data_IF_924449598185
#
_entry.id   IF_924449598185
#
_cell.length_a   1.000
_cell.length_b   1.000
_cell.length_c   1.000
_cell.angle_alpha   90.00
_cell.angle_beta   90.00
_cell.angle_gamma   90.00
#
_symmetry.space_group_name_H-M   'P 1'
#
loop_
_entity.id
_entity.type
_entity.pdbx_description
1 polymer ?
#
# COMPACT_ATOMS: atom_id res chain seq x y z
N UNK A 1 4.52 -17.84 -20.95
CA UNK A 1 3.07 -18.20 -19.79
C UNK A 1 1.89 -16.94 -20.73
N UNK A 2 0.93 -17.72 -20.34
CA UNK A 2 -0.28 -16.97 -21.25
C UNK A 2 -0.54 -16.22 -20.10
N UNK A 3 -1.40 -15.08 -20.85
CA UNK A 3 -2.89 -14.10 -19.73
C UNK A 3 -3.65 -15.25 -19.17
N UNK A 4 -4.11 -14.39 -18.08
CA UNK A 4 -5.09 -14.77 -17.51
C UNK A 4 -6.34 -14.00 -17.28
N UNK A 5 -7.33 -14.17 -17.62
CA UNK A 5 -9.02 -13.84 -17.66
C UNK A 5 -9.69 -14.21 -16.85
N UNK A 6 -10.21 -13.91 -15.95
CA UNK A 6 -11.52 -14.45 -15.08
C UNK A 6 -12.60 -13.60 -14.88
N UNK A 7 -13.71 -13.94 -15.16
CA UNK A 7 -14.90 -13.24 -14.89
C UNK A 7 -15.57 -13.07 -13.71
N UNK A 8 -16.09 -12.43 -13.00
CA UNK A 8 -16.63 -12.55 -11.64
C UNK A 8 -15.74 -13.34 -10.93
N UNK A 9 -14.68 -13.02 -10.90
CA UNK A 9 -13.54 -13.60 -9.76
C UNK A 9 -13.75 -12.93 -7.98
N UNK A 10 -14.40 -14.14 -7.39
CA UNK A 10 -14.72 -13.60 -6.32
C UNK A 10 -12.95 -12.90 -5.31
N UNK A 11 -13.24 -12.02 -4.57
CA UNK A 11 -11.87 -11.45 -4.01
C UNK A 11 -11.55 -11.51 -2.54
N UNK A 12 -12.42 -12.37 -1.78
CA UNK A 12 -11.87 -12.10 -0.25
C UNK A 12 -10.44 -13.32 0.16
N UNK A 13 -10.64 -13.68 -0.90
CA UNK A 13 -9.25 -14.54 -0.52
C UNK A 13 -8.36 -13.57 -1.12
N UNK A 14 -8.09 -12.94 -1.47
CA UNK A 14 -7.37 -11.75 -1.76
C UNK A 14 -6.85 -10.68 -1.63
N UNK A 15 -7.92 -10.17 -0.55
CA UNK A 15 -7.31 -9.10 0.81
C UNK A 15 -7.11 -9.62 2.41
N UNK A 16 -6.36 -8.88 2.80
CA UNK A 16 -6.65 -9.60 4.24
C UNK A 16 -7.89 -9.34 4.87
N UNK A 17 -8.13 -8.57 4.61
CA UNK A 17 -9.50 -8.64 5.76
C UNK A 17 -10.83 -9.15 4.59
N UNK A 18 -10.65 -10.15 3.90
CA UNK A 18 -11.66 -10.92 3.06
C UNK A 18 -12.57 -10.03 2.80
N UNK A 19 -12.25 -8.50 2.60
CA UNK A 19 -13.48 -7.83 1.76
C UNK A 19 -13.75 -7.70 0.36
N UNK A 20 -14.92 -7.68 0.13
CA UNK A 20 -15.06 -7.65 -1.26
C UNK A 20 -16.10 -9.00 -1.67
N UNK A 21 -16.69 -8.89 -2.31
CA UNK A 21 -17.36 -9.92 -3.19
C UNK A 21 -16.92 -10.50 -4.74
N UNK A 22 -16.54 -9.45 -5.69
CA UNK A 22 -16.47 -10.02 -7.20
C UNK A 22 -15.78 -9.30 -7.97
N UNK A 23 -15.11 -8.93 -8.72
CA UNK A 23 -14.54 -8.14 -9.67
C UNK A 23 -15.33 -8.95 -11.12
N UNK A 24 -15.71 -7.64 -11.57
CA UNK A 24 -16.23 -8.07 -12.98
C UNK A 24 -15.60 -9.05 -13.83
N UNK A 25 -13.94 -8.59 -14.04
CA UNK A 25 -12.79 -8.77 -14.67
C UNK A 25 -11.37 -9.10 -13.65
N UNK A 26 -10.79 -10.31 -13.50
CA UNK A 26 -9.66 -10.12 -12.95
C UNK A 26 -9.05 -10.59 -13.99
N UNK A 27 -7.76 -9.57 -14.38
CA UNK A 27 -6.92 -9.89 -15.26
C UNK A 27 -5.38 -9.72 -14.93
N UNK A 28 -4.69 -10.75 -15.62
CA UNK A 28 -2.90 -11.14 -14.78
C UNK A 28 -2.34 -10.97 -15.95
N UNK A 29 -1.79 -10.38 -16.64
CA UNK A 29 -1.10 -10.32 -17.59
C UNK A 29 -0.07 -11.39 -17.77
N UNK A 30 0.39 -11.28 -18.90
CA UNK A 30 1.54 -12.83 -19.36
C UNK A 30 3.02 -11.86 -18.90
N UNK A 31 3.20 -10.48 -19.30
CA UNK A 31 3.88 -9.66 -19.66
C UNK A 31 3.91 -8.41 -19.51
N UNK A 32 4.70 -7.56 -19.56
CA UNK A 32 4.66 -5.80 -19.51
C UNK A 32 3.62 -5.47 -20.82
N UNK A 33 4.35 -6.02 -22.33
CA UNK A 33 3.51 -5.59 -23.12
C UNK A 33 2.22 -6.00 -23.31
N UNK A 34 1.57 -7.13 -22.97
CA UNK A 34 0.14 -7.83 -23.05
C UNK A 34 -0.34 -6.68 -21.60
N UNK A 35 0.14 -6.03 -21.02
CA UNK A 35 -0.76 -5.73 -20.30
C UNK A 35 -0.74 -4.33 -20.75
N UNK A 36 -0.27 -3.62 -21.22
CA UNK A 36 0.04 -2.55 -22.48
C UNK A 36 -1.18 -2.37 -23.44
N UNK A 37 -1.12 -3.56 -24.06
CA UNK A 37 -2.32 -3.91 -25.22
C UNK A 37 -3.47 -4.31 -24.71
N UNK A 38 -3.60 -4.57 -23.66
CA UNK A 38 -4.76 -4.80 -22.55
C UNK A 38 -5.42 -4.08 -22.21
N UNK A 39 -4.90 -2.69 -21.44
CA UNK A 39 -5.36 -1.50 -21.17
C UNK A 39 -5.73 -0.62 -22.25
N UNK A 40 -5.22 -0.47 -23.26
CA UNK A 40 -5.32 0.26 -24.49
C UNK A 40 -6.55 -0.31 -25.20
N UNK A 41 -6.86 -1.54 -25.18
CA UNK A 41 -7.68 -2.35 -25.88
C UNK A 41 -9.35 -1.66 -25.21
N UNK A 42 -9.40 -1.16 -23.58
CA UNK A 42 -10.21 -1.16 -23.01
C UNK A 42 -11.04 -0.07 -22.97
N UNK A 43 -12.49 0.11 -23.10
CA UNK A 43 -13.53 1.36 -23.38
C UNK A 43 -12.75 2.58 -22.01
N UNK A 44 -12.40 3.76 -22.47
CA UNK A 44 -12.07 5.18 -21.64
C UNK A 44 -12.84 4.83 -19.94
N UNK A 45 -14.13 4.75 -19.78
CA UNK A 45 -14.57 4.54 -19.04
C UNK A 45 -14.70 3.35 -17.89
N UNK A 46 -13.90 2.78 -18.05
CA UNK A 46 -13.78 1.24 -17.52
C UNK A 46 -12.74 1.39 -16.59
N UNK A 47 -13.29 0.83 -15.53
CA UNK A 47 -12.06 1.11 -13.88
C UNK A 47 -11.64 0.73 -14.27
N UNK A 48 -10.26 0.81 -13.90
CA UNK A 48 -9.24 0.05 -13.42
C UNK A 48 -8.57 0.34 -12.35
N UNK A 49 -8.23 -1.04 -11.46
CA UNK A 49 -7.33 -1.18 -9.91
C UNK A 49 -6.33 -1.86 -9.99
N UNK A 50 -5.71 -1.91 -9.26
CA UNK A 50 -3.63 -2.18 -9.47
C UNK A 50 -4.39 -3.64 -7.76
N UNK A 51 -4.24 -4.59 -7.92
CA UNK A 51 -4.36 -5.53 -6.64
C UNK A 51 -2.69 -5.99 -5.99
N UNK A 52 -1.85 -5.50 -5.06
CA UNK A 52 -1.10 -6.29 -4.65
C UNK A 52 -1.27 -7.46 -4.16
N UNK A 53 -1.06 -7.30 -2.81
CA UNK A 53 -0.93 -8.78 -1.76
C UNK A 53 -1.86 -8.52 -1.59
N UNK A 54 -2.90 -7.09 -1.35
CA UNK A 54 -4.30 -6.55 -1.22
C UNK A 54 -3.93 -6.53 0.94
N UNK A 55 -3.31 -6.09 1.80
CA UNK A 55 -3.01 -5.59 2.52
C UNK A 55 -2.86 -4.51 3.05
N UNK A 56 -3.39 -3.76 2.02
CA UNK A 56 -4.03 -2.38 2.32
C UNK A 56 -4.98 -1.68 1.55
N UNK A 57 -5.45 -2.93 0.69
CA UNK A 57 -7.13 -3.14 -0.14
C UNK A 57 -8.31 -3.20 0.85
N UNK A 58 -9.36 -2.56 0.29
CA UNK A 58 -10.74 -3.16 1.32
C UNK A 58 -11.44 -2.83 0.01
N UNK A 59 -12.81 -3.51 -0.58
CA UNK A 59 -13.51 -3.02 -1.31
C UNK A 59 -15.19 -3.03 -0.48
N UNK A 60 -15.48 -1.94 -1.15
CA UNK A 60 -16.80 -0.84 -0.23
C UNK A 60 -17.87 -1.86 -0.74
N UNK A 61 -18.10 -3.04 -1.89
CA UNK A 61 -19.36 -3.30 -2.57
C UNK A 61 -19.34 -4.67 -2.89
N UNK A 62 -19.73 -5.51 -2.76
CA UNK A 62 -19.77 -7.08 -3.08
C UNK A 62 -19.34 -7.06 -4.33
N UNK A 63 -19.57 -6.08 -5.60
CA UNK A 63 -18.91 -5.95 -6.78
C UNK A 63 -18.29 -5.22 -7.13
N UNK A 64 -16.66 -5.19 -7.94
CA UNK A 64 -16.17 -4.25 -8.91
C UNK A 64 -16.88 -4.57 -10.31
N UNK A 65 -17.25 -3.34 -10.75
CA UNK A 65 -17.74 -3.52 -12.54
C UNK A 65 -16.33 -3.12 -12.96
N UNK A 66 -15.44 -3.22 -12.58
CA UNK A 66 -13.82 -2.95 -13.15
C UNK A 66 -13.28 -4.10 -14.19
N UNK A 67 -12.05 -3.75 -14.29
CA UNK A 67 -10.88 -4.05 -14.40
C UNK A 67 -9.99 -4.35 -13.16
N UNK A 68 -10.03 -5.69 -12.39
CA UNK A 68 -9.34 -5.84 -11.50
C UNK A 68 -7.75 -6.59 -11.96
N UNK A 69 -6.43 -5.43 -12.33
CA UNK A 69 -5.24 -6.28 -12.73
C UNK A 69 -4.03 -6.73 -11.58
N UNK A 70 -4.04 -8.36 -11.89
CA UNK A 70 -3.17 -8.47 -10.55
C UNK A 70 -1.77 -9.16 -11.16
N UNK A 71 -0.70 -8.52 -10.65
CA UNK A 71 0.48 -8.75 -11.06
C UNK A 71 1.20 -10.32 -10.70
N UNK A 72 0.52 -10.29 -9.80
CA UNK A 72 1.64 -11.81 -9.34
C UNK A 72 3.15 -11.96 -9.22
N UNK A 73 3.31 -13.26 -8.57
CA UNK A 73 5.12 -13.41 -8.99
C UNK A 73 5.45 -13.67 -10.53
N UNK A 74 4.57 -13.05 -11.35
CA UNK A 74 5.14 -12.80 -12.97
C UNK A 74 5.76 -11.92 -13.31
N UNK A 75 5.61 -10.61 -12.54
CA UNK A 75 6.48 -9.76 -12.08
C UNK A 75 7.38 -9.23 -10.99
N UNK A 76 7.45 -10.45 -10.15
CA UNK A 76 7.95 -10.53 -8.97
C UNK A 76 10.03 -10.86 -9.28
N UNK A 77 10.23 -10.24 -10.24
CA UNK A 77 11.68 -10.27 -10.28
C UNK A 77 12.57 -9.27 -9.50
N UNK A 78 14.31 -9.69 -9.18
CA UNK A 78 14.81 -9.11 -8.64
C UNK A 78 16.06 -9.21 -9.38
N UNK A 79 16.96 -8.28 -9.69
CA UNK A 79 18.15 -8.37 -10.29
C UNK A 79 19.23 -7.33 -9.74
N UNK A 80 20.33 -7.55 -9.52
CA UNK A 80 21.30 -6.40 -8.91
C UNK A 80 21.92 -5.95 -10.16
N UNK A 81 21.58 -4.53 -10.67
CA UNK A 81 22.70 -3.84 -11.37
C UNK A 81 23.71 -3.30 -10.98
N UNK A 82 24.06 -3.14 -9.98
CA UNK A 82 25.46 -2.56 -9.48
C UNK A 82 25.73 -2.88 -7.87
N UNK A 83 26.62 -2.42 -7.19
CA UNK A 83 27.36 -3.26 -5.85
C UNK A 83 25.88 -2.25 -4.64
N UNK A 84 25.63 -1.04 -5.43
CA UNK A 84 24.31 -0.54 -4.64
C UNK A 84 22.95 -0.44 -5.19
N UNK A 85 22.42 -1.00 -6.63
CA UNK A 85 21.04 -0.33 -7.49
C UNK A 85 20.72 -1.96 -7.50
N UNK A 86 19.39 -2.08 -7.67
CA UNK A 86 18.68 -3.51 -7.95
C UNK A 86 17.78 -2.99 -8.22
N UNK A 87 17.28 -3.88 -9.46
CA UNK A 87 15.93 -3.77 -10.08
C UNK A 87 14.98 -4.62 -9.67
N UNK A 88 13.90 -4.50 -9.54
CA UNK A 88 12.53 -5.35 -8.63
C UNK A 88 11.66 -5.08 -9.74
N UNK A 89 10.63 -5.90 -9.57
CA UNK A 89 9.29 -6.20 -9.96
C UNK A 89 7.83 -5.71 -9.04
N UNK A 90 6.94 -5.10 -9.39
CA UNK A 90 6.55 -4.76 -8.63
C UNK A 90 5.56 -5.92 -7.82
N UNK A 91 5.15 -6.77 -8.33
CA UNK A 91 5.38 -8.15 -8.08
C UNK A 91 5.60 -9.17 -6.99
N UNK A 92 7.02 -8.44 -6.80
CA UNK A 92 7.79 -8.73 -5.45
C UNK A 92 6.99 -8.50 -4.05
N UNK A 93 7.15 -9.99 -3.50
CA UNK A 93 6.94 -9.55 -1.91
C UNK A 93 7.96 -8.75 -1.11
N UNK A 94 7.68 -7.60 -0.30
CA UNK A 94 8.56 -6.71 -0.07
C UNK A 94 9.75 -7.45 1.10
N UNK A 95 9.56 -8.99 1.66
CA UNK A 95 9.94 -9.07 2.76
C UNK A 95 10.89 -10.46 2.04
N UNK A 96 10.64 -10.86 0.74
CA UNK A 96 11.44 -11.39 0.10
C UNK A 96 12.71 -10.37 -0.73
N UNK A 97 12.44 -9.15 -1.47
CA UNK A 97 13.48 -8.21 -1.76
C UNK A 97 14.02 -8.01 -0.73
N UNK A 98 13.73 -7.83 0.58
CA UNK A 98 14.49 -7.79 2.00
C UNK A 98 15.71 -8.43 2.11
N UNK A 99 15.46 -10.18 2.00
CA UNK A 99 16.01 -11.17 2.03
C UNK A 99 17.13 -11.37 1.17
N UNK A 100 16.34 -10.68 -0.06
CA UNK A 100 17.73 -10.92 -1.15
C UNK A 100 18.42 -9.78 -1.21
N UNK A 101 17.95 -8.23 -1.03
CA UNK A 101 18.91 -7.44 -0.62
C UNK A 101 19.95 -8.06 0.65
N UNK A 102 19.60 -7.87 1.66
CA UNK A 102 20.29 -8.26 2.96
C UNK A 102 21.15 -9.63 2.46
N UNK A 103 21.01 -10.76 1.62
CA UNK A 103 22.45 -11.22 0.72
C UNK A 103 23.24 -10.57 0.46
N UNK A 104 22.96 -9.67 -0.09
CA UNK A 104 23.95 -8.93 -1.20
C UNK A 104 24.15 -7.72 -0.08
N UNK A 105 24.42 -7.21 0.79
CA UNK A 105 24.82 -6.31 1.74
C UNK A 105 24.34 -5.06 1.79
N UNK A 106 22.98 -4.90 1.34
CA UNK A 106 22.21 -3.83 0.94
C UNK A 106 20.93 -4.09 2.39
N UNK A 107 21.01 -2.56 2.50
CA UNK A 107 19.97 -1.98 3.60
C UNK A 107 18.57 -1.96 2.70
N UNK A 108 17.45 -2.57 3.23
CA UNK A 108 16.11 -2.21 2.63
C UNK A 108 15.34 -2.71 4.46
N UNK A 109 15.63 -3.12 5.12
CA UNK A 109 15.62 -3.84 6.65
C UNK A 109 14.03 -3.17 6.47
N UNK A 110 13.84 -1.77 6.85
CA UNK A 110 12.69 -1.21 7.37
C UNK A 110 11.23 -1.37 6.61
N UNK A 111 11.38 -2.57 5.34
CA UNK A 111 10.81 -2.93 4.76
C UNK A 111 10.24 -4.78 5.39
N UNK A 112 10.70 -4.89 6.17
CA UNK A 112 10.86 -5.84 6.49
C UNK A 112 9.88 -6.60 7.37
N UNK A 113 9.42 -5.61 7.70
CA UNK A 113 8.18 -4.98 9.13
C UNK A 113 6.43 -4.82 7.85
N UNK A 114 6.76 -4.36 6.64
CA UNK A 114 5.34 -3.92 5.57
C UNK A 114 5.11 -5.51 4.75
N UNK A 115 4.10 -5.96 5.00
CA UNK A 115 3.69 -6.79 4.23
C UNK A 115 3.29 -5.92 3.12
N UNK A 116 2.87 -7.16 1.70
CA UNK A 116 2.71 -6.80 0.39
C UNK A 116 3.68 -7.09 -0.18
N UNK A 117 3.53 -6.09 -1.82
CA UNK A 117 4.84 -6.09 -2.89
C UNK A 117 5.35 -5.14 -3.15
N UNK A 118 6.44 -4.85 -3.13
CA UNK A 118 6.76 -3.80 -3.80
C UNK A 118 5.50 -2.16 -5.06
N UNK A 119 5.14 -3.07 -5.34
CA UNK A 119 4.38 -1.95 -6.65
C UNK A 119 3.22 -1.14 -5.62
N UNK A 120 2.61 -2.47 -4.53
CA UNK A 120 1.63 -1.80 -3.50
C UNK A 120 2.19 -0.70 -2.30
N UNK A 121 3.75 -0.98 -2.35
CA UNK A 121 4.49 0.04 -1.44
C UNK A 121 5.18 0.95 -1.55
N UNK A 122 5.09 0.96 -3.15
CA UNK A 122 5.71 2.35 -4.04
C UNK A 122 4.32 3.38 -3.89
N UNK A 123 3.31 2.58 -4.27
CA UNK A 123 2.22 3.06 -4.52
C UNK A 123 1.58 3.71 -2.98
N UNK A 124 1.42 3.07 -2.29
CA UNK A 124 1.19 3.44 -0.55
C UNK A 124 2.34 4.52 0.03
N UNK A 125 3.77 4.62 -1.05
CA UNK A 125 4.86 5.35 -0.21
C UNK A 125 5.08 4.92 1.40
N UNK A 126 5.54 3.13 1.18
CA UNK A 126 5.34 2.72 2.35
C UNK A 126 6.23 2.92 3.10
N UNK A 127 6.39 3.18 4.60
CA UNK A 127 7.38 3.69 5.37
C UNK A 127 7.20 3.05 6.94
N UNK A 128 8.19 2.97 7.45
CA UNK A 128 8.34 2.02 8.86
C UNK A 128 9.83 3.01 9.61
N UNK A 129 9.56 3.00 11.03
CA UNK A 129 10.82 3.95 12.00
C UNK A 129 11.54 5.02 10.60
N UNK A 130 10.16 5.86 10.58
CA UNK A 130 10.37 7.12 9.74
C UNK A 130 11.59 7.28 8.52
N UNK A 131 11.85 5.60 7.87
CA UNK A 131 12.34 5.55 6.73
C UNK A 131 11.29 5.34 5.69
N UNK A 132 11.47 5.60 4.68
CA UNK A 132 10.40 5.67 3.19
C UNK A 132 10.74 5.35 2.21
N UNK A 133 10.21 4.37 1.83
CA UNK A 133 10.71 3.35 -0.15
C UNK A 133 10.70 4.43 -0.89
N UNK A 134 9.89 5.30 -1.04
CA UNK A 134 10.24 6.82 -2.17
C UNK A 134 11.29 7.17 -2.02
N UNK A 135 12.54 7.63 -0.81
CA UNK A 135 13.67 8.11 -0.98
C UNK A 135 14.57 7.43 -1.61
N UNK A 136 14.31 5.73 -1.93
CA UNK A 136 14.97 4.48 -2.31
C UNK A 136 14.86 4.34 -3.72
N UNK A 137 13.78 5.09 -4.42
CA UNK A 137 13.51 4.96 -5.94
C UNK A 137 14.25 5.52 -6.60
N UNK A 138 15.27 5.37 -7.58
CA UNK A 138 15.99 6.34 -8.81
C UNK A 138 15.22 6.23 -9.83
N UNK A 139 14.26 5.04 -10.05
CA UNK A 139 13.09 5.17 -11.44
C UNK A 139 12.15 4.00 -11.07
N UNK A 140 11.12 4.08 -11.84
CA UNK A 140 10.14 2.47 -11.79
C UNK A 140 9.39 3.11 -13.16
N UNK A 141 9.27 1.54 -13.90
CA UNK A 141 8.51 1.61 -14.98
C UNK A 141 7.05 1.57 -14.84
N UNK A 142 6.36 2.03 -15.71
CA UNK A 142 4.92 2.06 -15.69
C UNK A 142 4.25 1.90 -16.83
N UNK A 143 3.35 1.53 -16.76
CA UNK A 143 2.49 1.07 -17.78
C UNK A 143 1.19 2.12 -17.93
N UNK A 144 0.89 3.02 -18.76
CA UNK A 144 -0.35 4.14 -18.78
C UNK A 144 -1.32 3.18 -18.86
N UNK A 145 -2.30 4.07 -18.80
CA UNK A 145 -3.88 3.71 -19.39
C UNK A 145 -4.31 3.49 -20.77
N UNK A 146 -3.02 4.32 -21.70
CA UNK A 146 -3.25 4.38 -22.96
C UNK A 146 -2.28 2.90 -23.71
N UNK A 147 -1.82 2.08 -22.74
CA UNK A 147 -0.73 0.94 -22.80
C UNK A 147 0.66 1.86 -23.34
N UNK A 148 0.60 2.60 -23.68
CA UNK A 148 2.31 3.51 -23.34
C UNK A 148 2.90 3.08 -21.99
N UNK A 149 4.58 2.72 -22.46
CA UNK A 149 5.20 2.07 -21.01
C UNK A 149 6.25 3.73 -20.72
N UNK A 150 6.09 3.95 -19.54
CA UNK A 150 7.46 4.99 -19.42
C UNK A 150 7.72 4.87 -17.98
N UNK A 151 9.07 5.54 -18.07
CA UNK A 151 10.17 5.32 -16.97
C UNK A 151 9.67 6.80 -15.95
N UNK A 152 9.26 6.66 -14.74
CA UNK A 152 9.28 7.86 -13.75
C UNK A 152 10.57 8.01 -13.52
N UNK A 153 11.16 8.85 -13.20
CA UNK A 153 12.40 9.38 -12.27
C UNK A 153 11.83 9.70 -10.25
N UNK A 154 12.81 9.69 -9.79
CA UNK A 154 13.18 9.70 -8.72
C UNK A 154 12.06 10.97 -7.94
N UNK A 155 12.32 12.41 -8.69
CA UNK A 155 11.56 13.55 -8.65
C UNK A 155 10.13 13.68 -8.37
N UNK A 156 9.73 12.27 -9.09
CA UNK A 156 7.72 12.06 -9.09
C UNK A 156 7.54 11.63 -7.78
N UNK A 157 8.65 10.27 -6.95
CA UNK A 157 8.14 10.00 -5.86
C UNK A 157 8.65 10.79 -4.62
N UNK A 158 9.17 11.78 -4.79
CA UNK A 158 10.16 12.68 -3.87
C UNK A 158 8.87 13.56 -3.15
N UNK A 159 7.93 13.77 -4.29
CA UNK A 159 6.69 14.68 -3.77
C UNK A 159 5.53 13.99 -4.20
N UNK A 160 4.93 14.12 -2.71
CA UNK A 160 3.06 13.19 -2.54
C UNK A 160 2.27 13.95 -3.83
N UNK A 161 2.08 14.88 -3.96
CA UNK A 161 1.51 15.84 -5.41
C UNK A 161 1.88 15.01 -6.87
N UNK A 162 2.90 14.84 -6.95
CA UNK A 162 2.98 14.24 -7.78
C UNK A 162 3.52 12.85 -8.67
N UNK A 163 3.52 12.16 -7.33
CA UNK A 163 3.13 10.89 -7.21
C UNK A 163 2.05 10.67 -8.03
N UNK A 164 1.28 11.25 -6.78
CA UNK A 164 -0.48 10.35 -7.39
C UNK A 164 -1.16 11.08 -8.22
N UNK A 165 -1.11 12.18 -8.82
CA UNK A 165 -1.16 12.60 -10.39
C UNK A 165 -0.12 11.37 -11.14
N UNK A 166 1.01 11.10 -10.90
CA UNK A 166 2.03 10.37 -12.03
C UNK A 166 0.96 8.68 -12.25
N UNK A 167 0.99 8.29 -10.60
CA UNK A 167 0.19 7.11 -10.63
C UNK A 167 -1.26 6.46 -10.64
N UNK A 168 -2.07 7.40 -10.81
CA UNK A 168 -3.52 7.83 -11.42
C UNK A 168 -4.12 7.20 -11.89
N UNK A 169 -3.25 6.59 -13.27
CA UNK A 169 -3.59 6.32 -14.24
C UNK A 169 -2.68 5.29 -14.96
N UNK A 170 -1.80 4.81 -13.97
CA UNK A 170 -1.10 4.07 -14.69
C UNK A 170 -0.54 2.59 -13.66
N UNK A 171 -0.03 1.88 -13.99
CA UNK A 171 0.45 0.33 -13.19
C UNK A 171 1.89 0.43 -13.06
N UNK A 172 2.53 0.16 -12.22
CA UNK A 172 4.04 0.19 -11.45
C UNK A 172 4.40 -1.21 -11.96
N UNK A 173 5.07 -1.53 -12.99
CA UNK A 173 5.69 -2.55 -13.15
C UNK A 173 6.73 -3.29 -12.52
N UNK A 174 7.77 -2.08 -12.43
CA UNK A 174 9.25 -2.55 -11.44
C UNK A 174 9.88 -1.33 -11.34
N UNK A 175 10.45 -1.68 -10.39
CA UNK A 175 11.40 -0.15 -10.00
C UNK A 175 13.45 -0.68 -10.00
N UNK A 176 13.86 0.69 -10.37
CA UNK A 176 15.15 0.64 -9.58
C UNK A 176 15.39 1.42 -8.73
N UNK A 177 15.94 0.66 -7.23
CA UNK A 177 16.33 1.13 -5.87
C UNK A 177 17.66 1.66 -6.11
N UNK A 178 18.25 2.59 -4.99
CA UNK A 178 19.55 2.58 -4.58
C UNK A 178 19.30 2.49 -3.53
N UNK A 179 20.11 1.17 -2.84
CA UNK A 179 20.30 1.12 -1.61
C UNK A 179 21.63 1.23 -0.84
N UNK A 180 21.99 1.61 0.52
CA UNK A 180 22.93 1.20 0.74
C UNK A 180 23.58 0.22 1.73
N UNK A 181 25.02 0.15 1.41
CA UNK A 181 25.92 -0.62 1.53
C UNK A 181 25.68 -0.82 3.56
N UNK A 182 25.35 -2.18 3.81
CA UNK A 182 26.02 -2.31 5.74
C UNK A 182 26.06 -3.64 5.73
N UNK A 183 27.09 -3.79 6.80
CA UNK A 183 27.50 -5.18 6.82
C UNK A 183 26.92 -6.32 7.29
N UNK A 184 26.30 -7.23 7.35
CA UNK A 184 25.70 -8.42 7.52
C UNK A 184 25.66 -8.23 9.30
N UNK A 185 26.10 -8.13 10.20
CA UNK A 185 25.52 -8.07 11.50
C UNK A 185 24.69 -7.15 11.92
N UNK A 186 24.98 -5.86 11.14
CA UNK A 186 24.24 -4.69 11.42
C UNK A 186 23.07 -4.53 10.75
N UNK A 187 22.60 -5.06 9.19
CA UNK A 187 21.78 -6.09 8.52
C UNK A 187 20.67 -7.29 9.83
N UNK A 188 21.31 -7.64 9.97
CA UNK A 188 20.60 -8.72 11.28
C UNK A 188 19.73 -7.62 12.34
N UNK A 189 20.66 -7.16 13.18
CA UNK A 189 20.41 -6.17 14.29
C UNK A 189 19.28 -5.66 13.98
N UNK A 190 19.23 -4.50 12.57
CA UNK A 190 18.16 -3.57 12.06
C UNK A 190 17.11 -4.05 11.57
N UNK A 191 17.72 -5.58 11.17
CA UNK A 191 15.82 -6.29 10.53
C UNK A 191 15.21 -6.92 12.24
N UNK A 192 15.81 -7.18 13.11
CA UNK A 192 15.41 -7.69 14.29
C UNK A 192 14.67 -6.45 15.13
N UNK A 193 15.25 -5.14 15.30
CA UNK A 193 14.53 -4.19 15.85
C UNK A 193 13.58 -3.65 15.00
N UNK A 194 13.51 -4.08 13.51
CA UNK A 194 12.20 -3.60 12.99
C UNK A 194 11.05 -4.28 13.50
N UNK A 195 11.02 -5.65 13.48
CA UNK A 195 10.11 -7.12 13.65
C UNK A 195 9.69 -6.49 15.70
N UNK A 196 10.83 -6.24 16.08
CA UNK A 196 10.43 -6.20 17.64
C UNK A 196 9.22 -4.89 17.63
N UNK A 197 9.81 -3.48 17.23
CA UNK A 197 9.20 -2.20 17.16
C UNK A 197 7.88 -2.91 16.58
N UNK A 198 7.51 -3.61 15.40
CA UNK A 198 6.32 -3.86 14.84
C UNK A 198 5.41 -4.52 15.81
N UNK A 199 6.01 -5.78 16.24
CA UNK A 199 5.32 -6.76 17.42
C UNK A 199 4.73 -5.67 18.62
N UNK A 200 5.51 -4.58 18.50
CA UNK A 200 5.02 -3.72 19.82
C UNK A 200 3.84 -2.71 19.53
N UNK A 201 3.90 -2.12 18.39
CA UNK A 201 2.92 -1.33 17.49
C UNK A 201 1.54 -1.95 16.69
N UNK A 202 1.78 -2.97 16.98
CA UNK A 202 0.89 -3.91 15.68
C UNK A 202 -0.03 -5.01 17.39
N UNK A 203 -1.13 -4.83 17.20
CA UNK A 203 -2.35 -6.33 17.90
C UNK A 203 -1.73 -7.60 17.21
N UNK A 204 -1.42 -8.45 18.12
CA UNK A 204 -1.78 -10.03 17.77
C UNK A 204 -2.74 -10.33 17.43
N UNK A 205 -3.23 -9.65 16.51
CA UNK A 205 -5.41 -10.22 16.15
C UNK A 205 -4.74 -10.82 15.00
N UNK A 206 -6.03 -11.68 14.36
CA UNK A 206 -5.95 -12.68 12.87
C UNK A 206 -5.97 -11.58 11.86
N UNK A 207 -6.79 -10.44 12.23
CA UNK A 207 -6.64 -9.55 11.12
C UNK A 207 -6.53 -8.23 12.18
N UNK A 208 -5.52 -6.97 10.90
CA UNK A 208 -5.06 -5.85 11.56
C UNK A 208 -4.82 -5.13 9.99
N UNK A 209 -5.44 -4.06 10.02
CA UNK A 209 -4.71 -2.77 8.87
C UNK A 209 -3.11 -2.46 9.21
N UNK A 210 -3.03 -1.74 8.53
CA UNK A 210 -1.57 -0.96 8.84
C UNK A 210 -2.16 0.66 9.29
N UNK A 211 -1.40 1.28 9.48
CA UNK A 211 -1.56 2.74 10.01
C UNK A 211 -2.92 3.33 8.75
N UNK A 212 -3.93 3.82 10.08
CA UNK A 212 -5.32 3.64 8.91
C UNK A 212 -5.61 4.67 8.44
N UNK A 213 -4.84 6.36 9.05
CA UNK A 213 -4.69 7.75 9.12
C UNK A 213 -3.42 8.35 8.89
N UNK A 214 -3.08 9.51 8.17
CA UNK A 214 -2.32 10.25 8.07
C UNK A 214 -2.86 11.39 8.28
N UNK A 215 -2.00 12.59 9.11
CA UNK A 215 -2.47 14.23 8.65
C UNK A 215 -2.65 14.71 7.25
N UNK A 216 -3.58 14.66 6.90
CA UNK A 216 -3.80 15.60 5.47
C UNK A 216 -2.45 16.70 5.52
N UNK A 217 -1.75 16.70 4.39
CA UNK A 217 -0.53 17.47 4.16
C UNK A 217 -1.38 19.06 4.05
N UNK A 218 -1.07 19.53 4.46
CA UNK A 218 -1.78 21.33 4.91
C UNK A 218 -0.19 22.27 4.68
N UNK A 219 -0.38 23.01 3.65
CA UNK A 219 0.58 23.68 3.12
C UNK A 219 1.64 24.13 4.69
N UNK A 220 3.11 23.48 4.37
CA UNK A 220 3.87 24.68 5.56
C UNK A 220 3.62 26.22 5.25
N UNK A 221 3.13 26.89 6.31
CA UNK A 221 3.04 28.57 6.32
C UNK A 221 4.15 29.00 5.05
N UNK A 222 3.81 30.34 4.68
CA UNK A 222 4.52 31.12 3.65
C UNK A 222 5.86 30.74 3.86
N UNK A 223 6.35 30.97 5.08
CA UNK A 223 7.70 30.67 5.52
C UNK A 223 8.20 28.99 5.48
N UNK A 224 7.57 27.81 4.90
CA UNK A 224 8.45 26.55 4.95
C UNK A 224 8.07 25.88 6.45
N UNK A 225 7.69 26.83 7.66
CA UNK A 225 7.51 26.15 8.76
C UNK A 225 6.56 25.05 8.92
N UNK A 226 6.76 24.06 9.49
CA UNK A 226 5.50 23.01 10.10
C UNK A 226 5.50 22.95 11.07
N UNK A 227 4.37 23.75 12.12
CA UNK A 227 4.04 23.50 13.19
C UNK A 227 4.05 22.00 13.63
N UNK A 228 4.31 21.90 15.20
CA UNK A 228 4.25 20.76 15.08
C UNK A 228 2.88 20.04 15.79
N UNK A 229 2.43 19.42 14.56
CA UNK A 229 1.00 18.95 14.62
C UNK A 229 1.30 17.56 15.47
N UNK A 230 -0.10 17.73 16.33
CA UNK A 230 -0.37 16.53 17.07
C UNK A 230 -0.39 15.10 16.02
N UNK A 231 0.57 14.08 16.55
CA UNK A 231 0.65 13.08 15.31
C UNK A 231 -0.65 12.21 15.21
N UNK A 232 -1.23 11.63 14.21
CA UNK A 232 -2.63 10.94 14.02
C UNK A 232 -2.65 10.00 15.43
N UNK A 233 -1.97 9.29 15.61
CA UNK A 233 -2.06 8.16 16.86
C UNK A 233 -2.48 8.96 17.95
N UNK A 234 -1.99 10.11 18.56
CA UNK A 234 -2.59 11.02 19.45
C UNK A 234 -3.69 11.43 19.31
N UNK A 235 -4.04 11.79 18.48
CA UNK A 235 -5.39 12.77 18.02
C UNK A 235 -6.25 11.27 18.08
N UNK A 236 -6.40 10.49 17.71
CA UNK A 236 -7.17 9.18 17.56
C UNK A 236 -7.34 8.50 19.00
N UNK A 237 -6.26 8.51 20.03
CA UNK A 237 -6.46 7.85 21.74
C UNK A 237 -7.30 8.80 22.01
N UNK A 238 -7.63 10.13 21.65
CA UNK A 238 -8.35 10.66 22.49
C UNK A 238 -9.50 10.41 22.41
N UNK A 239 -10.33 9.82 21.31
CA UNK A 239 -11.47 9.04 21.13
C UNK A 239 -11.57 7.91 22.23
N UNK A 240 -10.81 7.51 22.04
CA UNK A 240 -10.57 6.04 23.16
C UNK A 240 -11.19 4.70 22.33
N UNK A 241 -11.64 3.69 23.14
CA UNK A 241 -11.71 2.76 22.34
C UNK A 241 -13.44 2.97 21.65
N UNK A 242 -13.36 2.50 20.01
CA UNK A 242 -14.60 2.61 19.28
C UNK A 242 -14.64 1.31 18.77
N UNK A 243 -16.06 0.56 18.49
CA UNK A 243 -16.67 -0.50 18.30
C UNK A 243 -17.32 -0.29 16.58
N UNK A 244 -17.47 -0.89 15.31
CA UNK A 244 -18.26 -1.23 15.01
C UNK A 244 -19.59 -2.03 14.73
N UNK A 245 -20.35 -2.10 15.52
CA UNK A 245 -21.78 -3.01 16.20
C UNK A 245 -21.34 -3.82 15.09
N UNK A 246 -21.63 -5.47 15.52
CA UNK A 246 -22.28 -6.15 14.36
C UNK A 246 -21.27 -6.72 13.33
N UNK A 247 -19.85 -6.22 13.62
CA UNK A 247 -18.69 -6.72 12.74
C UNK A 247 -17.41 -7.30 12.57
N UNK A 248 -17.19 -7.28 14.55
CA UNK A 248 -15.67 -7.32 15.48
C UNK A 248 -14.69 -5.92 14.86
N UNK A 249 -15.18 -5.16 14.38
CA UNK A 249 -14.38 -3.80 14.14
C UNK A 249 -13.91 -3.13 15.35
N UNK A 250 -12.91 -3.28 15.16
CA UNK A 250 -12.32 -1.85 16.74
C UNK A 250 -11.51 -1.16 16.11
N UNK A 251 -10.78 0.07 16.98
CA UNK A 251 -9.81 0.88 17.51
C UNK A 251 -9.85 0.88 18.63
N UNK A 252 -8.31 0.77 19.68
CA UNK A 252 -8.28 0.92 20.74
C UNK A 252 -7.67 2.10 21.15
N UNK A 253 -7.33 2.48 22.43
CA UNK A 253 -6.17 3.33 23.16
C UNK A 253 -5.12 2.59 22.96
N UNK A 254 -4.67 1.21 22.74
CA UNK A 254 -3.07 0.20 22.70
C UNK A 254 -2.70 0.47 21.50
N UNK A 255 -3.27 0.66 20.31
CA UNK A 255 -3.53 0.60 19.08
C UNK A 255 -4.16 1.41 18.00
N UNK A 256 -4.04 3.11 18.57
CA UNK A 256 -5.06 3.89 18.24
C UNK A 256 -5.17 4.44 17.10
N UNK A 257 -4.62 4.10 16.09
CA UNK A 257 -3.84 3.96 14.11
C UNK A 257 -4.09 2.88 13.48
N UNK A 258 -4.95 1.65 14.34
CA UNK A 258 -5.11 0.43 13.83
C UNK A 258 -5.93 -0.09 13.85
N UNK A 259 -7.20 -0.23 13.00
CA UNK A 259 -8.22 -1.22 13.17
C UNK A 259 -8.03 -2.71 13.08
N UNK A 260 -8.38 -3.02 13.74
CA UNK A 260 -8.64 -4.79 14.25
C UNK A 260 -9.73 -5.49 14.09
N UNK A 261 -9.55 -6.39 13.70
CA UNK A 261 -10.58 -7.50 14.53
C UNK A 261 -9.94 -8.67 15.19
N UNK A 262 -11.13 -9.21 15.90
CA UNK A 262 -10.46 -10.68 16.52
C UNK A 262 -11.25 -11.44 16.21
N UNK A 263 -12.61 -11.52 15.28
CA UNK A 263 -13.51 -12.45 14.04
C UNK A 263 -13.07 -12.45 13.27
N UNK A 264 -14.00 -13.07 11.86
CA UNK A 264 -14.09 -12.87 10.53
C UNK A 264 -14.89 -11.80 10.70
N UNK A 265 -14.48 -10.43 10.06
CA UNK A 265 -15.22 -9.54 9.77
C UNK A 265 -15.33 -9.37 8.83
N UNK A 266 -16.94 -9.13 8.65
CA UNK A 266 -17.22 -7.82 6.95
C UNK A 266 -16.24 -6.91 6.48
N UNK A 267 -15.14 -7.21 5.85
CA UNK A 267 -14.22 -5.92 5.23
C UNK A 267 -14.87 -5.43 4.40
N UNK A 268 -16.28 -5.06 3.89
CA UNK A 268 -16.78 -4.02 3.35
C UNK A 268 -17.11 -3.42 4.41
N UNK A 269 -17.41 -3.26 5.36
CA UNK A 269 -17.85 -2.70 6.66
C UNK A 269 -16.80 -1.77 7.10
N UNK A 270 -15.19 -2.05 7.02
CA UNK A 270 -13.85 -1.64 7.29
C UNK A 270 -13.56 -0.16 6.59
N UNK A 271 -14.27 0.06 5.23
CA UNK A 271 -14.40 1.14 4.83
C UNK A 271 -15.50 2.50 6.24
N UNK A 272 -16.51 1.98 6.03
CA UNK A 272 -17.15 2.77 6.59
C UNK A 272 -16.94 2.76 8.25
N UNK A 273 -16.41 1.65 8.92
CA UNK A 273 -15.43 2.69 10.11
C UNK A 273 -14.18 3.53 10.02
N UNK A 274 -13.49 3.35 9.04
CA UNK A 274 -12.61 4.23 9.23
C UNK A 274 -13.39 5.55 8.80
N UNK A 275 -14.26 5.81 8.02
CA UNK A 275 -15.09 7.07 7.34
C UNK A 275 -15.99 7.56 9.37
N UNK A 276 -16.39 6.58 9.70
CA UNK A 276 -17.07 6.82 11.08
C UNK A 276 -15.76 7.17 12.00
N UNK A 277 -15.02 7.14 12.31
CA UNK A 277 -13.71 7.19 12.70
C UNK A 277 -13.30 9.02 12.12
N UNK A 278 -12.52 8.82 11.03
CA UNK A 278 -12.50 10.07 10.53
C UNK A 278 -13.04 11.45 10.86
N UNK A 279 -14.87 11.05 10.71
CA UNK A 279 -16.22 12.05 10.80
C UNK A 279 -15.62 12.32 12.44
N UNK A 280 -15.95 11.41 12.98
CA UNK A 280 -15.74 11.59 14.76
C UNK A 280 -14.59 13.20 15.10
N UNK A 281 -12.91 12.52 14.55
CA UNK A 281 -11.84 13.53 14.60
C UNK A 281 -12.15 14.65 14.26
N UNK A 282 -12.73 14.98 13.36
CA UNK A 282 -13.32 15.89 12.53
C UNK A 282 -14.26 17.30 12.98
N UNK A 283 -15.27 16.08 14.09
CA UNK A 283 -16.13 16.77 14.73
C UNK A 283 -15.98 17.41 16.16
N UNK A 284 -15.40 16.16 16.65
CA UNK A 284 -14.74 16.31 18.18
C UNK A 284 -13.91 17.53 18.63
N UNK A 285 -12.55 17.07 17.89
CA UNK A 285 -11.45 17.93 17.47
C UNK A 285 -11.35 18.74 16.52
N UNK A 286 -11.78 18.69 15.38
CA UNK A 286 -11.61 19.84 14.51
C UNK A 286 -10.28 19.49 13.92
N UNK A 287 -9.71 17.85 13.87
CA UNK A 287 -8.78 17.45 13.29
C UNK A 287 -9.30 16.72 11.59
N UNK A 288 -8.68 16.88 10.59
CA UNK A 288 -9.26 16.32 9.35
C UNK A 288 -7.69 15.38 9.19
N UNK A 289 -7.98 14.09 9.22
CA UNK A 289 -7.23 12.75 8.88
C UNK A 289 -7.38 12.08 7.17
N UNK A 290 -6.75 12.03 7.26
CA UNK A 290 -6.52 11.74 5.48
C UNK A 290 -6.68 10.02 6.28
N UNK A 291 -7.73 9.10 4.97
CA UNK A 291 -7.47 7.13 5.37
C UNK A 291 -6.56 6.80 4.35
N UNK A 292 -5.76 5.96 4.86
CA UNK A 292 -4.28 5.64 4.03
C UNK A 292 -4.88 4.23 3.69
N UNK A 293 -5.95 3.35 3.65
CA UNK A 293 -6.35 2.76 3.08
C UNK A 293 -7.08 2.83 1.45
N UNK A 294 -6.50 1.80 0.50
CA UNK A 294 -7.04 1.91 -0.94
C UNK A 294 -8.24 1.17 -0.84
N UNK A 295 -9.64 1.90 -0.93
CA UNK A 295 -10.93 2.14 -0.77
C UNK A 295 -11.54 2.04 -2.25
N UNK A 296 -12.35 0.65 -2.97
CA UNK A 296 -12.01 0.41 -3.95
C UNK A 296 -13.82 0.23 -4.15
N UNK A 297 -14.18 1.18 -4.79
CA UNK A 297 -15.66 1.40 -4.34
C UNK A 297 -16.18 3.08 -4.00
N UNK A 298 -17.40 3.33 -4.49
CA UNK A 298 -17.90 4.28 -3.46
C UNK A 298 -18.44 4.48 -2.19
N UNK A 299 -18.05 4.99 -1.43
CA UNK A 299 -18.50 5.29 0.01
C UNK A 299 -19.86 5.70 -0.13
N UNK A 300 -21.00 5.10 0.26
CA UNK A 300 -22.13 5.73 -0.31
C UNK A 300 -22.43 6.39 1.27
#
# INVERSE_FOLDING_TARGET
MQRTLIENKNLTDLTWFHSGGSAKVFFQPAHMADLGDYLRDLPEKTQVEVLGSGSNTCFSRDRFDGVLVYLGARFGGFEALSERTVRVGAGALTGDVVRKAMKLGLDLTFLGAVPGTIGGAIASNASFSGRRLCERILRATVVLRDGRIQTLKRDVFERPDRRAAALRNAVIVQAVLDLPQQVPEKLNAALADVKHQHEEMFPAAPLCTGHVFSQKNENADEAGRKSPKEQPAQILSRLGEIRLPGTGLCLNRSFPNIIFSNESSDGSRLAEFAQLIANRCRQEFAEDLECNLNIVGDLR
#
